data_IF_626961631051
#
_entry.id   IF_626961631051
#
_cell.length_a   1.000
_cell.length_b   1.000
_cell.length_c   1.000
_cell.angle_alpha   90.00
_cell.angle_beta   90.00
_cell.angle_gamma   90.00
#
_symmetry.space_group_name_H-M   'P 1'
#
loop_
_entity.id
_entity.type
_entity.pdbx_description
1 polymer ?
#
# COMPACT_ATOMS: atom_id res chain seq x y z
N UNK A 1 2.26 -66.36 -10.41
CA UNK A 1 0.59 -66.54 -11.10
C UNK A 1 0.14 -65.33 -12.47
N UNK A 2 -0.51 -66.00 -13.33
CA UNK A 2 -0.46 -65.31 -14.30
C UNK A 2 -0.68 -63.83 -14.61
N UNK A 3 -0.68 -63.23 -15.57
CA UNK A 3 -0.98 -62.43 -16.94
C UNK A 3 -2.47 -62.42 -16.82
N UNK A 4 -2.51 -60.66 -17.60
CA UNK A 4 -3.10 -60.53 -18.50
C UNK A 4 -3.62 -59.16 -19.20
N UNK A 5 -3.13 -58.84 -20.38
CA UNK A 5 -3.33 -57.55 -21.06
C UNK A 5 -4.40 -57.27 -21.72
N UNK A 6 -5.18 -55.80 -21.42
CA UNK A 6 -5.95 -55.67 -23.11
C UNK A 6 -6.71 -54.06 -22.44
N UNK A 7 -6.60 -52.99 -23.39
CA UNK A 7 -6.51 -52.65 -24.69
C UNK A 7 -6.22 -51.63 -24.74
N UNK A 8 -4.88 -50.82 -25.86
CA UNK A 8 -4.72 -49.75 -26.42
C UNK A 8 -6.04 -49.11 -26.69
N UNK A 9 -5.62 -47.32 -27.55
CA UNK A 9 -5.61 -47.17 -28.59
C UNK A 9 -5.04 -46.08 -27.92
N UNK A 10 -3.91 -45.75 -28.76
CA UNK A 10 -2.75 -44.52 -28.97
C UNK A 10 -3.70 -44.31 -30.52
N UNK A 11 -3.86 -42.93 -30.80
CA UNK A 11 -3.49 -42.07 -32.46
C UNK A 11 -3.10 -41.14 -31.39
N UNK A 12 -1.64 -41.36 -32.00
CA UNK A 12 -0.85 -39.55 -32.11
C UNK A 12 -1.34 -38.86 -32.87
N UNK A 13 -0.63 -37.76 -32.86
CA UNK A 13 -1.25 -35.96 -33.49
C UNK A 13 0.16 -35.22 -33.12
N UNK A 14 1.10 -35.10 -32.77
CA UNK A 14 2.01 -34.30 -32.87
C UNK A 14 1.37 -32.99 -33.77
N UNK A 15 1.87 -31.79 -33.56
CA UNK A 15 1.42 -30.65 -34.14
C UNK A 15 0.92 -29.06 -33.56
N UNK A 16 1.74 -28.72 -32.95
CA UNK A 16 0.58 -26.91 -33.21
C UNK A 16 -0.11 -26.12 -32.08
N UNK A 17 0.73 -25.12 -31.40
CA UNK A 17 0.54 -24.38 -30.28
C UNK A 17 0.46 -24.12 -29.18
N UNK A 18 2.16 -23.75 -28.76
CA UNK A 18 2.26 -22.11 -28.49
C UNK A 18 1.16 -21.41 -27.52
N UNK A 19 1.45 -21.20 -26.74
CA UNK A 19 0.73 -20.15 -25.66
C UNK A 19 -0.57 -20.95 -24.91
N UNK A 20 -0.17 -21.03 -23.53
CA UNK A 20 -1.57 -21.18 -22.00
C UNK A 20 -0.88 -22.22 -20.85
N UNK A 21 0.13 -21.60 -20.54
CA UNK A 21 0.35 -22.13 -19.14
C UNK A 21 -0.47 -21.51 -18.45
N UNK A 22 -1.84 -22.04 -17.96
CA UNK A 22 -2.77 -22.30 -16.75
C UNK A 22 -2.05 -21.80 -15.75
N UNK A 23 -1.94 -20.85 -14.92
CA UNK A 23 -1.41 -20.64 -13.36
C UNK A 23 -2.24 -21.48 -12.76
N UNK A 24 -1.66 -22.24 -12.00
CA UNK A 24 -2.38 -23.22 -10.39
C UNK A 24 -2.37 -22.08 -9.62
N UNK A 25 -3.71 -21.84 -9.56
CA UNK A 25 -3.77 -20.70 -8.33
C UNK A 25 -3.43 -21.32 -7.07
N UNK A 26 -2.08 -20.69 -6.77
CA UNK A 26 -1.72 -21.36 -5.40
C UNK A 26 -2.24 -20.84 -4.10
N UNK A 27 -3.41 -21.36 -3.28
CA UNK A 27 -3.22 -20.48 -1.96
C UNK A 27 -2.94 -21.24 -0.93
N UNK A 28 -2.02 -20.81 0.10
CA UNK A 28 -1.35 -21.39 1.42
C UNK A 28 -2.19 -22.37 2.48
N UNK A 29 -3.32 -22.99 2.01
CA UNK A 29 -4.14 -23.34 2.79
C UNK A 29 -4.93 -24.54 2.48
N UNK A 30 -4.41 -25.25 1.81
CA UNK A 30 -4.82 -26.60 1.47
C UNK A 30 -6.44 -26.80 0.89
N UNK A 31 -7.07 -25.98 0.65
CA UNK A 31 -8.37 -26.28 -0.50
C UNK A 31 -8.49 -26.60 -1.57
N UNK A 32 -8.32 -27.74 -1.43
CA UNK A 32 -8.84 -28.42 -2.74
C UNK A 32 -10.53 -28.30 -3.38
N UNK A 33 -10.81 -27.02 -3.39
CA UNK A 33 -12.28 -27.03 -3.65
C UNK A 33 -12.09 -25.92 -4.89
N UNK A 34 -12.93 -25.98 -6.19
CA UNK A 34 -13.65 -25.37 -6.94
C UNK A 34 -14.00 -23.95 -6.22
N UNK A 35 -13.26 -22.96 -6.23
CA UNK A 35 -13.96 -21.65 -5.76
C UNK A 35 -15.21 -21.32 -6.28
N UNK A 36 -16.71 -21.65 -5.51
CA UNK A 36 -17.82 -21.22 -6.11
C UNK A 36 -17.49 -19.99 -7.03
N UNK A 37 -18.35 -19.89 -7.92
CA UNK A 37 -18.84 -18.76 -9.03
C UNK A 37 -19.14 -17.54 -8.06
N UNK A 38 -19.80 -17.37 -7.13
CA UNK A 38 -20.00 -16.41 -6.53
C UNK A 38 -19.21 -15.88 -5.25
N UNK A 39 -17.88 -16.36 -5.40
CA UNK A 39 -16.65 -15.62 -4.85
C UNK A 39 -15.97 -14.18 -5.34
N UNK A 40 -15.46 -12.81 -5.08
CA UNK A 40 -14.87 -12.33 -5.51
C UNK A 40 -13.09 -12.53 -4.96
N UNK A 41 -12.25 -12.98 -5.85
CA UNK A 41 -11.14 -12.52 -5.76
C UNK A 41 -10.38 -11.60 -6.03
N UNK A 42 -9.17 -11.03 -5.26
CA UNK A 42 -8.75 -9.91 -5.74
C UNK A 42 -7.76 -9.42 -6.58
N UNK A 43 -7.76 -10.22 -7.68
CA UNK A 43 -7.23 -10.68 -9.21
C UNK A 43 -7.70 -10.51 -10.57
N UNK A 44 -9.20 -9.98 -10.03
CA UNK A 44 -10.17 -10.31 -11.47
C UNK A 44 -10.27 -8.83 -12.11
N UNK A 45 -10.40 -9.01 -13.68
CA UNK A 45 -9.68 -7.54 -13.81
C UNK A 45 -11.60 -6.67 -13.68
N UNK A 46 -12.48 -7.50 -13.66
CA UNK A 46 -13.58 -6.81 -13.24
C UNK A 46 -13.71 -6.37 -11.70
N UNK A 47 -14.31 -4.82 -11.40
CA UNK A 47 -14.40 -4.35 -10.38
C UNK A 47 -15.49 -5.39 -9.38
N UNK A 48 -15.20 -5.44 -8.51
CA UNK A 48 -15.87 -6.42 -7.33
C UNK A 48 -16.14 -6.36 -5.89
N UNK A 49 -17.10 -5.93 -5.17
CA UNK A 49 -17.65 -6.08 -3.70
C UNK A 49 -18.29 -7.38 -3.24
N UNK A 50 -17.19 -7.23 -1.86
CA UNK A 50 -17.75 -8.55 -1.01
C UNK A 50 -18.67 -7.88 -0.07
N UNK A 51 -19.47 -8.77 0.67
CA UNK A 51 -20.29 -8.74 2.00
C UNK A 51 -20.32 -9.95 2.62
N UNK A 52 -20.30 -9.97 3.72
CA UNK A 52 -20.24 -10.78 4.80
C UNK A 52 -21.27 -11.43 4.62
N UNK A 53 -21.44 -12.88 5.16
CA UNK A 53 -23.12 -13.43 4.66
C UNK A 53 -22.90 -14.42 5.74
N UNK A 54 -24.08 -14.68 6.35
CA UNK A 54 -24.54 -15.78 7.08
C UNK A 54 -25.98 -16.07 7.34
N UNK A 55 -26.57 -16.74 7.05
CA UNK A 55 -28.44 -17.42 7.08
C UNK A 55 -29.14 -17.06 8.14
N UNK A 56 -27.88 -16.49 9.63
CA UNK A 56 -28.32 -16.50 11.09
C UNK A 56 -27.97 -14.97 11.39
N UNK A 57 -27.44 -14.21 10.65
CA UNK A 57 -26.65 -13.26 10.91
C UNK A 57 -28.08 -12.30 11.71
N UNK A 58 -27.72 -11.75 12.71
CA UNK A 58 -28.26 -10.89 13.19
C UNK A 58 -27.97 -8.97 12.97
N UNK A 59 -26.76 -8.72 12.33
CA UNK A 59 -26.00 -7.48 11.85
C UNK A 59 -27.04 -7.42 10.65
N UNK A 60 -28.20 -7.73 9.86
CA UNK A 60 -28.46 -7.64 8.63
C UNK A 60 -27.58 -7.76 7.60
N UNK A 61 -26.99 -8.11 7.16
CA UNK A 61 -25.71 -8.58 6.11
C UNK A 61 -26.55 -8.50 4.42
N UNK A 62 -27.58 -8.95 4.75
CA UNK A 62 -28.47 -9.58 3.71
C UNK A 62 -29.27 -8.57 3.21
N UNK A 63 -29.69 -7.46 4.18
CA UNK A 63 -30.28 -5.99 3.89
C UNK A 63 -29.19 -5.17 3.41
N UNK A 64 -27.81 -5.19 3.67
CA UNK A 64 -26.87 -4.44 3.09
C UNK A 64 -26.24 -5.07 1.71
N UNK A 65 -26.33 -6.05 1.16
CA UNK A 65 -26.08 -6.55 0.04
C UNK A 65 -27.27 -6.03 -0.96
N UNK A 66 -28.16 -6.38 -0.32
CA UNK A 66 -29.56 -6.19 -1.26
C UNK A 66 -29.43 -4.88 -1.72
N UNK A 67 -29.38 -3.88 -0.59
CA UNK A 67 -29.40 -2.24 -0.97
C UNK A 67 -28.08 -1.98 -2.11
N UNK A 68 -26.94 -2.85 -1.67
CA UNK A 68 -25.77 -2.79 -2.75
C UNK A 68 -26.18 -2.92 -3.67
N UNK A 69 -27.16 -4.35 -4.33
CA UNK A 69 -27.47 -4.72 -5.36
C UNK A 69 -28.36 -3.48 -6.31
N UNK A 70 -29.21 -3.39 -5.35
CA UNK A 70 -30.13 -2.24 -5.92
C UNK A 70 -29.61 -0.93 -6.53
N UNK A 71 -28.74 -0.53 -5.80
CA UNK A 71 -28.21 0.53 -5.78
C UNK A 71 -27.15 0.83 -7.36
N UNK A 72 -26.42 -0.58 -7.16
CA UNK A 72 -26.01 -1.53 -8.40
C UNK A 72 -26.44 -1.33 -9.70
N UNK A 73 -27.75 -1.34 -9.56
CA UNK A 73 -29.10 -1.63 -10.81
C UNK A 73 -29.30 -0.32 -10.93
N UNK A 74 -29.30 0.57 -10.51
CA UNK A 74 -30.01 1.64 -10.36
C UNK A 74 -29.11 2.88 -10.95
N UNK A 75 -27.51 2.52 -11.07
CA UNK A 75 -26.40 3.12 -11.36
C UNK A 75 -25.87 2.54 -12.92
N UNK A 76 -26.33 1.93 -12.89
CA UNK A 76 -25.81 0.59 -14.59
C UNK A 76 -24.61 0.22 -14.08
N UNK A 77 -24.15 -0.22 -12.90
CA UNK A 77 -23.07 -0.69 -12.61
C UNK A 77 -22.54 -1.73 -13.03
N UNK A 78 -21.51 -2.47 -13.65
CA UNK A 78 -20.85 -3.75 -14.37
C UNK A 78 -19.77 -3.88 -13.00
N UNK A 79 -20.68 -3.99 -11.83
CA UNK A 79 -19.73 -4.30 -10.71
C UNK A 79 -20.88 -5.74 -10.04
N UNK A 80 -20.56 -6.96 -9.12
CA UNK A 80 -21.25 -7.79 -9.00
C UNK A 80 -20.77 -7.82 -7.39
N UNK A 81 -21.53 -7.89 -7.13
CA UNK A 81 -21.81 -8.08 -5.44
C UNK A 81 -21.36 -9.74 -4.68
N UNK A 82 -19.85 -10.17 -4.68
CA UNK A 82 -20.10 -11.71 -4.57
C UNK A 82 -19.82 -11.82 -2.89
N UNK A 83 -19.67 -13.12 -2.31
CA UNK A 83 -19.90 -13.68 -0.68
C UNK A 83 -17.90 -13.59 -0.61
N UNK A 84 -18.11 -13.41 0.51
CA UNK A 84 -16.57 -13.31 1.37
C UNK A 84 -16.51 -14.79 1.66
N UNK A 85 -14.92 -14.86 1.66
CA UNK A 85 -14.14 -16.19 1.59
C UNK A 85 -14.36 -16.87 2.62
N UNK A 86 -14.97 -16.73 4.03
CA UNK A 86 -14.96 -16.82 5.67
C UNK A 86 -16.11 -16.76 6.17
N UNK A 87 -16.50 -18.28 6.50
CA UNK A 87 -17.69 -18.30 7.16
C UNK A 87 -17.76 -18.10 9.16
N UNK A 88 -18.93 -17.07 8.83
CA UNK A 88 -18.90 -16.39 10.29
C UNK A 88 -19.85 -17.00 11.01
N UNK A 89 -20.27 -16.94 12.19
CA UNK A 89 -21.50 -17.72 13.22
C UNK A 89 -22.54 -16.71 13.56
N UNK A 90 -22.31 -15.44 12.86
CA UNK A 90 -23.21 -14.49 12.71
C UNK A 90 -23.32 -13.33 13.74
N UNK A 91 -23.15 -13.62 14.66
CA UNK A 91 -22.69 -12.76 15.98
C UNK A 91 -21.52 -11.81 15.94
N UNK A 92 -21.37 -10.62 15.16
CA UNK A 92 -20.01 -10.07 15.36
C UNK A 92 -20.07 -8.45 16.12
N UNK A 93 -19.55 -7.94 16.46
CA UNK A 93 -19.82 -6.59 16.73
C UNK A 93 -19.84 -6.01 15.84
N UNK A 94 -19.00 -5.73 14.95
CA UNK A 94 -18.31 -5.04 14.15
C UNK A 94 -18.80 -4.96 12.65
N UNK A 95 -19.65 -5.90 12.31
CA UNK A 95 -20.62 -6.03 10.92
C UNK A 95 -21.69 -5.30 11.06
N UNK A 96 -22.16 -5.41 9.66
CA UNK A 96 -21.91 -5.86 8.63
C UNK A 96 -20.51 -5.19 7.88
N UNK A 97 -19.78 -6.16 7.03
CA UNK A 97 -18.76 -5.78 6.63
C UNK A 97 -18.75 -5.62 5.17
N UNK A 98 -18.13 -4.61 4.09
CA UNK A 98 -18.27 -4.62 2.96
C UNK A 98 -17.02 -4.42 2.42
N UNK A 99 -16.24 -5.42 1.37
CA UNK A 99 -14.91 -5.39 1.37
C UNK A 99 -14.92 -5.14 -0.64
N UNK A 100 -13.66 -4.33 -0.71
CA UNK A 100 -13.28 -4.25 -1.92
C UNK A 100 -12.12 -4.33 -2.42
N UNK A 101 -11.68 -5.81 -2.76
CA UNK A 101 -10.65 -6.28 -3.26
C UNK A 101 -9.90 -6.05 -3.52
N UNK A 102 -9.61 -5.06 -4.90
CA UNK A 102 -9.25 -4.26 -5.94
C UNK A 102 -8.56 -3.39 -4.95
N UNK A 103 -9.94 -2.91 -4.29
CA UNK A 103 -8.36 -1.28 -3.40
C UNK A 103 -8.10 -1.72 -2.07
N UNK A 104 -8.29 -2.81 -2.07
CA UNK A 104 -7.68 -3.71 -0.65
C UNK A 104 -8.45 -3.05 0.60
N UNK A 105 -9.31 -2.45 0.82
CA UNK A 105 -9.96 -2.17 1.88
C UNK A 105 -11.43 -2.84 2.17
N UNK A 106 -11.80 -2.81 3.42
CA UNK A 106 -12.97 -3.26 3.61
C UNK A 106 -13.79 -2.40 4.40
N UNK A 107 -15.13 -1.48 4.34
CA UNK A 107 -16.18 -1.18 5.54
C UNK A 107 -16.09 -1.65 6.44
N UNK A 108 -16.26 -1.69 7.59
CA UNK A 108 -16.82 -1.83 9.17
C UNK A 108 -18.52 -1.42 9.37
N UNK A 109 -19.50 -2.07 9.97
CA UNK A 109 -20.83 -1.66 10.54
C UNK A 109 -21.42 -0.72 9.35
N UNK A 110 -21.80 -1.01 8.42
CA UNK A 110 -22.41 -0.68 7.33
C UNK A 110 -24.01 -0.84 7.15
N UNK A 111 -24.65 0.01 6.88
CA UNK A 111 -25.85 0.01 7.13
C UNK A 111 -26.52 0.23 5.72
N UNK A 112 -28.00 -0.53 5.24
CA UNK A 112 -28.11 -0.27 4.18
C UNK A 112 -28.38 0.62 3.38
N UNK A 113 -29.23 1.98 4.26
CA UNK A 113 -28.88 3.73 3.89
C UNK A 113 -27.24 4.16 3.47
N UNK A 114 -26.23 3.31 4.36
CA UNK A 114 -24.93 3.88 3.76
C UNK A 114 -24.62 3.19 2.15
N UNK A 115 -25.07 2.02 1.52
CA UNK A 115 -24.71 1.28 0.43
C UNK A 115 -24.57 2.14 -0.59
N UNK A 116 -25.74 3.04 -1.18
CA UNK A 116 -25.50 3.82 -2.49
C UNK A 116 -24.60 4.71 -1.75
N UNK A 117 -24.26 5.30 -0.97
CA UNK A 117 -22.82 6.15 -0.79
C UNK A 117 -21.90 6.07 -1.02
N UNK A 118 -21.22 4.57 -0.24
CA UNK A 118 -20.52 3.93 -0.48
C UNK A 118 -20.16 3.62 -1.98
N UNK A 119 -21.08 3.28 -2.62
CA UNK A 119 -20.92 2.83 -4.26
C UNK A 119 -20.54 3.98 -5.14
N UNK A 120 -20.91 5.40 -4.58
CA UNK A 120 -21.02 6.35 -5.23
C UNK A 120 -19.18 7.25 -5.24
N UNK A 121 -19.02 6.99 -4.20
CA UNK A 121 -17.71 7.97 -3.48
C UNK A 121 -16.87 6.50 -3.62
N UNK A 122 -16.43 5.36 -3.34
CA UNK A 122 -15.73 4.50 -3.54
C UNK A 122 -15.46 3.81 -4.94
N UNK A 123 -16.16 3.26 -5.41
CA UNK A 123 -16.41 3.05 -6.85
C UNK A 123 -16.39 3.90 -7.98
N UNK A 124 -17.11 4.89 -7.79
CA UNK A 124 -17.53 5.99 -9.17
C UNK A 124 -16.84 7.40 -8.92
N UNK A 125 -16.16 7.70 -7.62
CA UNK A 125 -15.23 8.55 -6.96
C UNK A 125 -13.61 8.46 -6.87
N UNK A 126 -13.49 7.10 -6.40
CA UNK A 126 -12.59 6.37 -5.72
C UNK A 126 -11.65 6.67 -4.92
N UNK A 127 -12.57 7.36 -3.81
CA UNK A 127 -12.54 7.82 -2.77
C UNK A 127 -12.84 7.04 -1.60
N UNK A 128 -12.23 7.23 -0.61
CA UNK A 128 -12.36 6.03 0.70
C UNK A 128 -13.27 6.71 1.89
N UNK A 129 -14.21 6.50 2.28
CA UNK A 129 -15.29 7.32 3.31
C UNK A 129 -14.34 6.48 4.78
N UNK A 130 -13.47 7.45 5.03
CA UNK A 130 -12.58 6.98 6.62
C UNK A 130 -13.17 6.76 7.89
N UNK A 131 -14.76 7.45 8.15
CA UNK A 131 -15.53 6.95 9.16
C UNK A 131 -16.06 5.25 8.85
N UNK A 132 -16.11 4.70 7.79
CA UNK A 132 -16.39 3.63 7.86
C UNK A 132 -15.24 2.66 7.69
N UNK A 133 -14.15 3.00 7.36
CA UNK A 133 -12.80 2.68 6.93
C UNK A 133 -12.43 2.07 8.07
N UNK A 134 -12.16 0.23 8.30
CA UNK A 134 -11.94 -0.36 9.75
C UNK A 134 -10.28 -0.35 9.33
N UNK A 135 -9.51 0.12 10.39
CA UNK A 135 -8.58 0.47 10.58
C UNK A 135 -8.22 0.09 12.20
N UNK A 136 -7.14 -1.27 11.78
CA UNK A 136 -6.77 -1.75 13.29
C UNK A 136 -5.92 -1.32 13.72
N UNK A 137 -5.57 -0.54 15.27
CA UNK A 137 -4.57 0.10 15.28
C UNK A 137 -3.46 -0.61 15.62
N UNK A 138 -3.30 -1.90 15.88
CA UNK A 138 -2.49 -2.96 15.80
C UNK A 138 -1.71 -3.22 14.24
N UNK A 139 -2.00 -2.83 13.00
CA UNK A 139 -1.67 -3.30 11.73
C UNK A 139 -2.48 -2.40 10.64
N UNK A 140 -1.50 -2.01 9.95
CA UNK A 140 -2.35 -1.45 8.38
C UNK A 140 -2.44 -2.38 7.55
N UNK A 141 -3.26 -2.80 6.92
CA UNK A 141 -3.81 -3.93 6.01
C UNK A 141 -3.23 -3.69 4.89
N UNK A 142 -2.89 -1.71 4.54
CA UNK A 142 -2.56 -1.61 3.48
C UNK A 142 -0.96 -1.22 3.62
N UNK A 143 -0.36 -0.76 2.21
CA UNK A 143 1.31 -0.96 2.56
C UNK A 143 1.02 0.86 2.19
N UNK A 144 0.55 1.55 1.93
CA UNK A 144 0.43 2.98 1.64
C UNK A 144 -0.26 3.81 3.12
N UNK A 145 -0.73 3.07 4.18
CA UNK A 145 -1.49 3.80 5.25
C UNK A 145 -0.04 3.65 6.21
N UNK A 146 0.42 4.73 6.89
CA UNK A 146 1.43 3.97 8.23
C UNK A 146 0.44 5.01 9.40
N UNK A 147 0.32 3.85 10.18
CA UNK A 147 -0.53 4.55 11.72
C UNK A 147 0.94 4.03 12.46
N UNK A 148 0.97 5.12 13.27
CA UNK A 148 2.06 4.88 14.45
C UNK A 148 0.71 5.17 15.15
N UNK A 149 1.42 4.45 16.39
CA UNK A 149 0.43 4.18 17.57
C UNK A 149 0.78 5.18 18.51
N UNK A 150 1.96 5.32 18.62
CA UNK A 150 2.62 5.94 20.22
C UNK A 150 3.05 7.57 19.20
N UNK A 151 2.58 7.54 18.48
CA UNK A 151 2.74 9.11 17.75
C UNK A 151 1.07 9.79 17.38
N UNK A 152 0.28 9.09 17.36
CA UNK A 152 -1.18 9.58 16.64
C UNK A 152 -1.31 9.93 15.77
N UNK A 153 -0.54 9.66 14.90
CA UNK A 153 -0.81 10.00 13.15
C UNK A 153 -1.29 8.94 12.36
N UNK A 154 -2.03 9.48 11.59
CA UNK A 154 -2.64 8.23 10.17
C UNK A 154 -2.37 8.68 9.08
N UNK A 155 -1.09 8.22 8.56
CA UNK A 155 -0.60 8.72 6.89
C UNK A 155 -1.33 8.44 6.34
N UNK A 156 -1.89 8.67 5.17
CA UNK A 156 -2.26 7.53 4.04
C UNK A 156 -1.49 8.64 2.33
N UNK A 157 -0.65 7.49 2.20
CA UNK A 157 0.17 8.19 1.11
C UNK A 157 -0.21 7.76 -0.37
N UNK A 158 -0.01 8.15 -1.60
CA UNK A 158 -1.02 7.69 -3.04
C UNK A 158 -0.02 6.69 -3.53
N UNK A 159 -0.37 5.76 -3.85
CA UNK A 159 0.76 4.96 -4.68
C UNK A 159 1.57 5.62 -5.83
N UNK A 160 1.16 6.67 -6.40
CA UNK A 160 1.83 7.51 -7.14
C UNK A 160 2.66 8.41 -6.62
N UNK A 161 3.05 8.57 -5.22
CA UNK A 161 4.29 9.21 -4.68
C UNK A 161 5.51 8.23 -4.67
N UNK A 162 6.63 8.82 -4.88
CA UNK A 162 7.84 8.13 -4.25
C UNK A 162 7.95 8.33 -2.63
N UNK A 163 8.37 7.15 -2.44
CA UNK A 163 8.98 7.44 -0.91
C UNK A 163 9.69 7.95 -0.33
N UNK A 164 10.83 7.70 -1.38
CA UNK A 164 12.15 8.64 -1.40
C UNK A 164 12.18 9.82 -1.03
N UNK A 165 11.17 10.57 -2.24
CA UNK A 165 11.10 11.95 -2.61
C UNK A 165 10.16 12.55 -1.17
N UNK A 166 9.38 11.58 -0.31
CA UNK A 166 8.73 12.04 0.32
C UNK A 166 9.25 12.24 2.11
N UNK A 167 10.53 11.01 2.20
CA UNK A 167 11.04 11.10 2.93
C UNK A 167 11.87 12.32 2.81
N UNK A 168 12.74 12.50 1.86
CA UNK A 168 13.74 14.16 1.70
C UNK A 168 12.59 15.69 2.15
N UNK A 169 11.24 15.55 1.59
CA UNK A 169 10.53 16.55 1.41
C UNK A 169 10.41 16.96 3.19
N UNK A 170 9.75 15.81 3.68
CA UNK A 170 10.01 15.92 5.76
C UNK A 170 11.38 16.16 6.10
N UNK A 171 12.59 15.95 5.81
CA UNK A 171 13.88 16.19 6.28
C UNK A 171 13.80 17.31 6.07
N UNK A 172 13.84 17.97 4.84
CA UNK A 172 14.23 19.40 4.34
C UNK A 172 13.53 20.10 5.11
N UNK A 173 12.73 20.16 5.87
CA UNK A 173 12.08 20.97 6.95
C UNK A 173 12.69 20.29 8.48
N UNK A 174 12.75 19.50 8.75
CA UNK A 174 13.27 19.06 10.00
C UNK A 174 14.89 19.73 10.09
N UNK A 175 15.40 19.44 9.33
CA UNK A 175 16.95 20.41 9.01
C UNK A 175 16.67 22.01 9.70
N UNK A 176 15.51 22.56 9.17
CA UNK A 176 15.59 23.31 9.47
C UNK A 176 14.79 24.13 10.98
N UNK A 177 14.05 22.83 11.51
CA UNK A 177 13.75 23.34 12.65
C UNK A 177 14.49 22.68 13.72
N UNK A 178 15.66 21.67 13.56
CA UNK A 178 16.08 21.51 14.37
C UNK A 178 17.60 22.60 14.77
N UNK A 179 17.45 22.49 16.57
CA UNK A 179 17.79 23.42 17.35
C UNK A 179 19.56 23.21 17.03
N UNK A 180 19.87 22.18 16.62
CA UNK A 180 21.33 21.78 16.25
C UNK A 180 22.28 21.58 18.13
N UNK A 181 21.37 21.16 19.30
CA UNK A 181 22.23 20.66 20.35
C UNK A 181 23.43 20.01 20.21
N UNK A 182 22.57 18.52 19.84
CA UNK A 182 23.26 17.15 20.46
C UNK A 182 23.64 16.76 18.38
N UNK A 183 24.82 16.46 18.32
CA UNK A 183 25.47 15.93 17.24
C UNK A 183 24.77 15.09 16.70
N UNK A 184 23.87 13.96 16.87
CA UNK A 184 23.58 13.13 16.27
C UNK A 184 22.60 13.98 14.90
N UNK A 185 21.42 14.70 15.73
CA UNK A 185 20.47 15.35 15.24
C UNK A 185 21.14 16.31 14.63
N UNK A 186 22.09 17.41 14.78
CA UNK A 186 22.49 18.71 13.95
C UNK A 186 23.29 18.06 13.12
N UNK A 187 24.59 16.80 12.19
CA UNK A 187 24.80 16.41 11.75
C UNK A 187 24.01 15.22 11.09
N UNK A 188 23.29 14.46 11.62
CA UNK A 188 22.61 13.41 11.02
C UNK A 188 21.61 13.82 9.92
N UNK A 189 20.96 15.04 9.95
CA UNK A 189 19.73 15.89 9.35
C UNK A 189 20.36 16.16 7.78
N UNK A 190 21.68 16.87 7.75
CA UNK A 190 22.77 17.34 6.87
C UNK A 190 22.89 16.55 6.14
N UNK A 191 23.31 15.66 6.73
CA UNK A 191 23.92 14.26 6.34
C UNK A 191 23.00 13.29 5.59
N UNK A 192 21.47 13.07 5.80
CA UNK A 192 20.67 12.46 5.58
C UNK A 192 20.26 13.02 4.19
N UNK A 193 20.04 14.04 4.38
CA UNK A 193 19.64 15.19 3.03
C UNK A 193 20.25 15.27 1.97
N UNK A 194 21.51 14.95 2.55
CA UNK A 194 22.82 15.13 1.41
C UNK A 194 22.57 13.63 0.84
N UNK A 195 22.68 12.61 1.21
CA UNK A 195 22.18 10.92 0.88
C UNK A 195 21.30 11.07 -0.01
N UNK A 196 19.79 11.47 0.55
CA UNK A 196 18.75 11.38 -0.50
C UNK A 196 18.68 12.26 -1.88
N UNK A 197 19.23 13.39 -1.57
CA UNK A 197 19.53 14.19 -2.90
C UNK A 197 20.30 13.35 -3.66
N UNK A 198 21.32 12.79 -3.28
CA UNK A 198 22.41 11.66 -4.44
C UNK A 198 21.27 10.66 -4.91
N UNK A 199 20.84 10.29 -4.10
CA UNK A 199 20.05 8.82 -4.27
C UNK A 199 19.18 9.70 -5.51
N UNK A 200 17.72 10.40 -5.33
CA UNK A 200 16.94 11.52 -6.04
C UNK A 200 17.67 11.44 -7.48
N UNK A 201 18.87 11.90 -7.37
CA UNK A 201 19.81 12.39 -8.65
C UNK A 201 19.97 11.28 -8.98
N UNK A 202 19.92 10.28 -9.12
CA UNK A 202 20.65 9.49 -9.42
C UNK A 202 22.02 8.64 -9.40
N UNK A 203 22.69 9.49 -8.56
CA UNK A 203 24.18 9.45 -7.83
C UNK A 203 24.14 8.12 -6.83
N UNK A 204 23.21 7.83 -6.11
CA UNK A 204 23.18 6.82 -4.86
C UNK A 204 24.30 5.25 -5.32
N UNK A 205 25.13 4.77 -3.65
CA UNK A 205 25.92 3.91 -4.19
C UNK A 205 24.90 3.04 -3.11
N UNK A 206 25.96 1.73 -3.56
CA UNK A 206 25.13 0.46 -2.69
C UNK A 206 25.08 0.79 -1.24
N UNK A 207 26.09 1.31 -0.91
CA UNK A 207 26.79 1.71 0.56
C UNK A 207 25.41 2.43 1.36
N UNK A 208 25.11 3.36 0.29
CA UNK A 208 23.74 4.30 0.78
C UNK A 208 22.70 4.47 1.73
N UNK A 209 22.41 2.96 1.66
CA UNK A 209 21.15 2.40 2.20
C UNK A 209 21.55 2.10 3.87
N UNK A 210 23.00 1.63 4.09
CA UNK A 210 23.34 1.09 5.13
C UNK A 210 24.07 2.06 6.12
N UNK A 211 24.32 3.64 5.30
CA UNK A 211 24.83 4.52 5.86
C UNK A 211 23.59 5.52 6.45
N UNK A 212 21.91 5.56 5.28
CA UNK A 212 21.20 6.06 6.14
C UNK A 212 20.32 5.41 7.32
N UNK A 213 20.43 4.16 7.06
CA UNK A 213 19.88 3.30 8.67
C UNK A 213 21.26 3.45 9.43
N UNK A 214 22.05 3.60 9.59
CA UNK A 214 23.30 3.99 10.54
C UNK A 214 23.06 5.33 11.38
N UNK A 215 22.79 6.35 10.15
CA UNK A 215 22.58 7.41 11.07
C UNK A 215 21.49 7.56 11.94
N UNK A 216 20.04 7.00 11.08
CA UNK A 216 18.84 6.83 11.53
C UNK A 216 19.02 6.56 13.07
N UNK A 217 19.61 5.06 12.73
CA UNK A 217 19.64 4.68 14.15
C UNK A 217 20.49 5.49 15.54
N UNK A 218 22.01 5.90 14.90
CA UNK A 218 22.55 6.93 15.91
C UNK A 218 21.56 8.17 16.31
N UNK A 219 20.45 8.74 15.52
CA UNK A 219 19.65 9.58 15.78
C UNK A 219 18.55 9.28 17.07
N UNK A 220 18.22 7.96 16.59
CA UNK A 220 17.18 7.78 17.44
C UNK A 220 17.53 7.26 18.83
N UNK A 221 18.83 6.88 18.95
CA UNK A 221 19.28 5.77 19.94
C UNK A 221 20.47 6.97 21.24
N UNK A 222 21.04 8.12 20.37
CA UNK A 222 21.85 8.52 20.83
C UNK A 222 21.34 9.95 21.31
N UNK A 223 20.00 10.73 20.72
CA UNK A 223 19.83 12.25 20.10
C UNK A 223 19.41 12.24 21.89
N UNK A 224 19.62 13.82 22.49
CA UNK A 224 19.49 14.39 23.42
C UNK A 224 17.83 14.43 23.84
N UNK A 225 16.97 14.80 22.86
CA UNK A 225 15.45 14.88 23.06
C UNK A 225 14.89 13.96 21.74
N UNK A 226 13.36 13.86 21.94
CA UNK A 226 12.72 12.99 20.89
C UNK A 226 12.48 13.49 19.93
N UNK A 227 12.75 15.13 19.03
CA UNK A 227 12.83 15.32 18.18
C UNK A 227 13.84 14.60 17.00
N UNK A 228 14.94 14.32 17.14
CA UNK A 228 15.56 13.24 16.38
C UNK A 228 15.04 12.19 15.97
N UNK A 229 14.39 11.23 16.93
CA UNK A 229 13.95 10.26 16.81
C UNK A 229 12.62 10.46 15.83
N UNK A 230 12.03 11.17 15.94
CA UNK A 230 10.51 11.67 15.31
C UNK A 230 11.36 11.91 13.66
N UNK A 231 12.12 12.79 13.51
CA UNK A 231 13.09 12.94 12.20
C UNK A 231 13.42 11.37 11.38
N UNK A 232 13.70 10.71 12.53
CA UNK A 232 14.94 9.83 11.55
C UNK A 232 13.76 8.11 11.51
N UNK A 233 12.33 8.38 12.14
CA UNK A 233 11.71 7.08 12.60
C UNK A 233 10.70 6.91 10.55
N UNK A 234 10.15 8.15 9.93
CA UNK A 234 9.68 8.14 8.98
C UNK A 234 10.42 7.14 7.56
N UNK A 235 12.17 7.71 7.86
CA UNK A 235 13.22 7.12 6.88
C UNK A 235 13.23 5.70 7.44
N UNK A 236 13.45 5.28 8.74
CA UNK A 236 13.67 4.01 8.84
C UNK A 236 12.20 3.13 8.32
N UNK A 237 10.95 3.34 8.46
CA UNK A 237 9.79 3.08 8.02
C UNK A 237 9.57 2.71 6.65
N UNK A 238 10.51 3.70 6.02
CA UNK A 238 10.41 3.62 4.38
C UNK A 238 11.44 2.64 4.07
N UNK A 239 12.47 2.50 4.76
CA UNK A 239 13.89 1.64 4.39
C UNK A 239 13.55 0.38 4.70
N UNK A 240 12.33 -0.08 5.63
CA UNK A 240 11.61 -1.46 6.16
C UNK A 240 10.81 -1.50 5.20
N UNK A 241 9.81 -0.82 4.40
CA UNK A 241 8.84 -1.56 3.79
C UNK A 241 8.87 -0.79 2.51
N UNK A 242 9.37 -0.19 1.76
CA UNK A 242 9.96 0.44 0.57
C UNK A 242 11.31 0.68 -0.13
N UNK A 243 12.14 -0.05 0.73
CA UNK A 243 13.79 -0.58 0.10
C UNK A 243 13.71 -0.52 -1.44
N UNK A 244 12.96 -1.24 -2.14
CA UNK A 244 12.94 -1.01 -3.08
C UNK A 244 12.96 0.28 -3.95
N UNK A 245 12.50 0.57 -3.78
CA UNK A 245 12.39 2.43 -4.31
C UNK A 245 13.99 2.80 -4.42
N UNK A 246 14.40 2.52 -2.77
CA UNK A 246 15.41 3.49 -2.90
C UNK A 246 16.52 2.71 -3.81
N UNK A 247 16.83 0.80 -3.89
CA UNK A 247 17.28 0.62 -4.92
C UNK A 247 16.96 1.06 -6.24
N UNK A 248 16.01 0.76 -6.60
CA UNK A 248 15.69 1.44 -7.89
C UNK A 248 16.07 2.72 -8.24
N UNK A 249 15.99 3.77 -7.18
CA UNK A 249 16.56 4.94 -7.73
C UNK A 249 18.63 5.27 -7.73
N UNK A 250 18.83 4.14 -6.80
CA UNK A 250 20.52 3.25 -6.72
C UNK A 250 20.72 2.99 -8.36
N UNK A 251 19.86 1.82 -8.64
CA UNK A 251 20.16 1.09 -9.64
C UNK A 251 19.89 1.53 -11.02
N UNK A 252 18.66 1.82 -11.02
CA UNK A 252 17.61 2.07 -12.30
C UNK A 252 18.39 3.95 -12.63
N UNK A 253 18.30 4.75 -11.57
CA UNK A 253 19.07 5.96 -11.73
C UNK A 253 17.32 7.06 -12.28
N UNK A 254 16.41 6.17 -11.69
CA UNK A 254 15.19 6.81 -11.54
C UNK A 254 13.79 6.28 -10.26
N UNK A 255 13.17 6.60 -10.37
CA UNK A 255 12.02 6.17 -9.00
C UNK A 255 10.89 4.68 -10.41
N UNK A 256 10.57 3.94 -9.61
CA UNK A 256 9.97 2.80 -9.91
C UNK A 256 8.36 3.15 -9.60
N UNK A 257 8.35 4.14 -8.12
CA UNK A 257 6.83 4.16 -7.84
C UNK A 257 6.89 5.72 -8.15
N UNK A 258 5.34 6.09 -8.59
CA UNK A 258 4.92 7.51 -9.21
C UNK A 258 5.77 8.70 -9.80
N UNK A 259 5.09 9.63 -9.33
CA UNK A 259 5.94 10.79 -10.11
C UNK A 259 6.79 11.21 -9.59
N UNK A 260 8.08 11.63 -10.42
CA UNK A 260 9.22 12.44 -10.07
C UNK A 260 8.69 13.58 -9.29
N UNK A 261 9.54 13.24 -8.02
CA UNK A 261 9.53 14.97 -7.85
C UNK A 261 9.90 15.77 -8.71
N UNK A 262 9.78 17.22 -9.09
CA UNK A 262 10.56 18.07 -10.04
C UNK A 262 11.47 18.01 -9.48
N UNK A 263 12.92 18.03 -9.94
CA UNK A 263 14.22 18.21 -9.02
C UNK A 263 14.07 19.90 -9.70
N UNK A 264 13.67 20.74 -8.50
CA UNK A 264 13.90 22.33 -8.38
C UNK A 264 15.62 22.49 -9.20
N UNK A 265 15.58 23.03 -9.87
CA UNK A 265 16.69 23.26 -10.57
C UNK A 265 17.83 23.89 -10.02
N UNK A 266 19.06 23.45 -10.33
CA UNK A 266 20.58 24.22 -10.32
C UNK A 266 20.30 25.67 -10.70
N UNK A 267 19.91 26.56 -9.67
CA UNK A 267 20.32 28.15 -9.94
C UNK A 267 21.27 28.42 -9.61
N UNK A 268 22.37 28.46 -9.39
CA UNK A 268 23.74 28.97 -8.64
C UNK A 268 23.80 30.59 -9.83
N UNK A 269 23.43 31.11 -9.69
CA UNK A 269 23.89 32.97 -10.13
C UNK A 269 24.97 33.45 -8.65
N UNK A 270 26.09 33.54 -9.04
CA UNK A 270 27.08 34.24 -8.41
C UNK A 270 27.06 35.62 -9.21
N UNK A 271 26.42 36.68 -8.24
CA UNK A 271 27.34 38.34 -8.42
C UNK A 271 26.22 38.82 -7.12
N UNK A 272 27.21 39.96 -6.56
CA UNK A 272 28.08 40.73 -6.71
C UNK A 272 28.79 40.67 -5.53
N UNK A 273 30.21 41.08 -5.75
CA UNK A 273 30.72 41.91 -4.09
C UNK A 273 31.95 42.90 -5.13
N UNK A 274 31.33 44.18 -5.08
CA UNK A 274 31.98 45.31 -4.74
C UNK A 274 30.93 47.10 -5.16
N UNK A 275 31.53 47.55 -3.92
CA UNK A 275 31.64 48.41 -3.59
C UNK A 275 31.51 48.97 -2.50
N UNK A 276 32.53 49.15 -1.38
CA UNK A 276 33.38 50.27 -1.36
C UNK A 276 32.78 51.30 -0.34
N UNK A 277 33.66 51.91 0.27
CA UNK A 277 33.28 52.82 1.61
C UNK A 277 32.76 54.10 0.79
N UNK A 278 32.71 54.98 1.34
CA UNK A 278 32.44 56.39 1.94
C UNK A 278 31.50 57.13 3.06
#
# INVERSE_FOLDING_TARGET
MALKFGKGNNKGGFLGGLFGTKKADYYPYGLTGKLSEDFCPSDFDRPCITVCFNDKCTRGCANVRDALNEAIEENNLAVKVGLMKTACSGNCSDGPFVGFPKKKIFYSKVTPDMAGGILLETLMRGRVIFDLLHISPYRSYRSDVLFDRDDEYLIAIDDSICMVCLCHYFLRWDEGVSCGKCVPCRQGNIRLRKLLNRIMAGEGEKGDIEELKAICDAMRLAAYCDFAKSTSMPLLLALKHYEKEFIDHIEKKGCSGGSRAESEGSGDEKSEGEAAAA
#
